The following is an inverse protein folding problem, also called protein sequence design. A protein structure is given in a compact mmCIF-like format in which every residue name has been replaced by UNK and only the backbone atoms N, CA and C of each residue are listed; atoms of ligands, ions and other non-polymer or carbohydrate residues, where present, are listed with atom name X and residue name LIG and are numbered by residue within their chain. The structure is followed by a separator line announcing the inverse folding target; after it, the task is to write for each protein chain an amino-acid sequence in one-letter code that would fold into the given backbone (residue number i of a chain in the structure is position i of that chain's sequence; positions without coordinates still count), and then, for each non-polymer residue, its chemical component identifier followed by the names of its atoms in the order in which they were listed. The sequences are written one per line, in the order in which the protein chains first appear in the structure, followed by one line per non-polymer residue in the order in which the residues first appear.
data_IF_201631647501
#
_entry.id   IF_201631647501
#
_cell.length_a   1.000
_cell.length_b   1.000
_cell.length_c   1.000
_cell.angle_alpha   90.00
_cell.angle_beta   90.00
_cell.angle_gamma   90.00
#
_symmetry.space_group_name_H-M   'P 1'
#
loop_
_entity.id
_entity.type
_entity.pdbx_description
1 polymer ?
#
# COMPACT_ATOMS: atom_id res chain seq x y z
N UNK A 1 -27.32 -27.03 -5.08
CA UNK A 1 -26.69 -25.64 -5.02
C UNK A 1 -25.51 -25.45 -6.09
N UNK A 2 -25.56 -24.68 -7.31
CA UNK A 2 -24.41 -24.39 -8.13
C UNK A 2 -23.52 -23.81 -7.54
N UNK A 3 -22.12 -24.56 -7.70
CA UNK A 3 -20.65 -24.27 -7.17
C UNK A 3 -20.72 -22.82 -7.65
N UNK A 4 -20.35 -22.20 -6.19
CA UNK A 4 -19.57 -20.65 -6.25
C UNK A 4 -18.18 -20.65 -6.96
N UNK A 5 -18.05 -19.85 -8.06
CA UNK A 5 -16.46 -19.99 -8.70
C UNK A 5 -15.95 -19.49 -6.88
N UNK A 6 -14.75 -20.62 -7.01
CA UNK A 6 -13.80 -20.47 -6.31
C UNK A 6 -13.08 -18.65 -6.48
N UNK A 7 -12.90 -17.68 -5.87
CA UNK A 7 -12.40 -16.59 -5.91
C UNK A 7 -11.03 -17.14 -6.18
N UNK A 8 -10.21 -16.58 -7.02
CA UNK A 8 -8.71 -16.83 -7.11
C UNK A 8 -7.88 -16.26 -5.69
N UNK A 9 -8.51 -15.50 -4.70
CA UNK A 9 -7.63 -14.75 -3.63
C UNK A 9 -7.73 -15.43 -2.59
N UNK A 10 -8.31 -16.76 -2.22
CA UNK A 10 -8.65 -17.44 -1.20
C UNK A 10 -7.51 -18.62 -1.16
N UNK A 11 -6.80 -19.29 -0.13
CA UNK A 11 -6.17 -20.35 0.44
C UNK A 11 -6.98 -21.27 0.37
N UNK A 12 -7.88 -21.57 0.88
CA UNK A 12 -9.49 -22.02 1.66
C UNK A 12 -10.51 -22.42 1.12
N UNK A 13 -10.46 -21.48 -0.34
CA UNK A 13 -11.40 -21.38 -1.05
C UNK A 13 -13.16 -20.49 -0.60
N UNK A 14 -12.69 -19.43 0.56
CA UNK A 14 -12.87 -18.77 1.21
C UNK A 14 -12.53 -17.53 0.64
N UNK A 15 -13.77 -16.50 0.19
CA UNK A 15 -13.19 -15.01 -0.65
C UNK A 15 -13.12 -14.17 0.88
N UNK A 16 -11.56 -14.01 0.92
CA UNK A 16 -11.12 -13.21 1.57
C UNK A 16 -12.03 -11.85 1.85
N UNK A 17 -12.94 -11.73 2.84
CA UNK A 17 -13.25 -10.08 3.37
C UNK A 17 -12.27 -9.16 3.80
N UNK A 18 -12.70 -7.88 3.40
CA UNK A 18 -11.73 -6.76 3.63
C UNK A 18 -12.18 -6.33 4.78
N UNK A 19 -11.72 -6.24 5.60
CA UNK A 19 -12.05 -5.97 7.42
C UNK A 19 -11.42 -4.43 7.32
N UNK A 20 -10.69 -3.41 6.52
CA UNK A 20 -10.60 -2.06 6.69
C UNK A 20 -11.93 -1.72 7.36
N UNK A 21 -11.76 -0.17 7.96
CA UNK A 21 -12.85 0.64 7.78
C UNK A 21 -12.87 1.65 6.28
N UNK A 22 -14.40 2.11 5.90
CA UNK A 22 -14.30 2.10 4.27
C UNK A 22 -14.97 4.07 4.83
N UNK A 23 -15.66 4.21 5.25
CA UNK A 23 -15.92 5.82 6.16
C UNK A 23 -16.01 5.98 7.58
N UNK A 24 -15.51 7.42 7.47
CA UNK A 24 -15.90 8.13 8.72
C UNK A 24 -16.37 9.30 9.15
N UNK A 25 -16.21 10.43 9.48
CA UNK A 25 -16.78 11.58 9.83
C UNK A 25 -16.98 11.63 8.27
N UNK A 26 -18.06 12.64 8.21
CA UNK A 26 -19.18 13.37 7.17
C UNK A 26 -17.38 14.42 6.46
N UNK A 27 -17.64 14.38 5.14
CA UNK A 27 -16.72 15.22 4.10
C UNK A 27 -16.60 16.74 4.21
N UNK A 28 -16.16 17.34 4.72
CA UNK A 28 -16.09 18.85 4.23
C UNK A 28 -16.80 19.39 2.89
N UNK A 29 -16.91 20.22 2.68
CA UNK A 29 -17.85 20.77 1.52
C UNK A 29 -17.01 20.95 0.25
N UNK A 30 -15.53 21.02 0.43
CA UNK A 30 -14.35 21.39 -0.35
C UNK A 30 -13.91 19.75 -0.72
N UNK A 31 -13.90 19.03 0.55
CA UNK A 31 -13.73 17.68 -0.02
C UNK A 31 -14.54 16.96 -0.68
N UNK A 32 -15.66 16.99 -0.12
CA UNK A 32 -17.06 16.44 -1.71
C UNK A 32 -16.74 17.04 -2.92
N UNK A 33 -16.29 18.18 -2.99
CA UNK A 33 -16.24 18.80 -4.54
C UNK A 33 -14.91 17.86 -4.89
N UNK A 34 -13.63 17.52 -4.51
CA UNK A 34 -12.49 16.68 -4.99
C UNK A 34 -13.16 15.11 -5.30
N UNK A 35 -13.62 14.71 -4.34
CA UNK A 35 -14.25 13.40 -4.80
C UNK A 35 -14.91 13.74 -6.10
N UNK A 36 -15.65 14.29 -6.21
CA UNK A 36 -16.73 14.59 -7.83
C UNK A 36 -15.63 15.05 -8.91
N UNK A 37 -14.83 15.80 -8.48
CA UNK A 37 -14.55 16.71 -9.67
C UNK A 37 -13.16 16.04 -10.17
N UNK A 38 -12.00 15.64 -8.91
CA UNK A 38 -10.84 15.34 -9.39
C UNK A 38 -10.67 13.52 -9.37
N UNK A 39 -11.73 12.83 -8.25
CA UNK A 39 -11.09 11.60 -7.97
C UNK A 39 -11.44 10.65 -9.02
N UNK A 40 -12.92 10.90 -10.31
CA UNK A 40 -12.95 10.25 -11.26
C UNK A 40 -11.34 10.33 -12.31
N UNK A 41 -10.68 11.39 -12.21
CA UNK A 41 -9.81 11.71 -13.47
C UNK A 41 -8.58 10.83 -12.56
N UNK A 42 -8.30 10.39 -11.43
CA UNK A 42 -7.14 9.38 -11.02
C UNK A 42 -7.70 8.33 -10.78
N UNK A 43 -8.65 7.45 -10.67
CA UNK A 43 -9.65 6.62 -9.67
C UNK A 43 -8.75 5.26 -11.24
N UNK A 44 -8.57 4.84 -10.74
CA UNK A 44 -8.30 3.30 -11.71
C UNK A 44 -9.25 2.57 -11.58
N UNK A 45 -10.05 2.16 -12.64
CA UNK A 45 -10.97 0.94 -13.02
C UNK A 45 -10.84 -0.47 -12.97
N UNK A 46 -10.93 -1.27 -12.57
CA UNK A 46 -10.34 -2.82 -12.85
C UNK A 46 -11.60 -3.07 -13.96
N UNK A 47 -10.92 -3.47 -15.40
CA UNK A 47 -11.69 -4.18 -16.42
C UNK A 47 -11.46 -5.82 -16.09
N UNK A 48 -11.89 -6.54 -17.45
CA UNK A 48 -11.75 -7.74 -17.38
C UNK A 48 -10.31 -8.33 -17.23
N UNK A 49 -9.36 -7.91 -18.33
CA UNK A 49 -8.02 -8.02 -18.16
C UNK A 49 -6.78 -7.77 -17.72
N UNK A 50 -5.93 -8.00 -17.80
CA UNK A 50 -5.00 -6.97 -16.92
C UNK A 50 -4.83 -6.31 -17.20
N UNK A 51 -4.22 -5.39 -16.12
CA UNK A 51 -3.84 -3.55 -16.28
C UNK A 51 -2.32 -2.96 -16.37
N UNK A 52 -1.81 -2.82 -17.27
CA UNK A 52 -0.66 -1.86 -17.31
C UNK A 52 -0.72 -0.94 -16.98
N UNK A 53 0.17 -0.67 -15.61
CA UNK A 53 0.08 0.27 -14.65
C UNK A 53 1.34 1.56 -15.43
N UNK A 54 1.97 1.37 -16.34
CA UNK A 54 2.52 2.51 -17.11
C UNK A 54 1.77 3.07 -17.68
N UNK A 55 0.43 2.43 -18.49
CA UNK A 55 -0.47 3.37 -19.35
C UNK A 55 -1.35 4.31 -18.47
N UNK A 56 -1.24 3.43 -17.27
CA UNK A 56 -2.15 4.77 -16.09
C UNK A 56 -2.08 6.48 -16.54
N UNK A 57 -0.52 6.91 -16.95
CA UNK A 57 0.05 7.71 -16.72
C UNK A 57 0.26 8.13 -18.18
N UNK A 58 0.03 9.76 -17.98
CA UNK A 58 -0.23 10.48 -19.98
C UNK A 58 1.57 10.24 -19.95
N UNK A 59 1.62 10.08 -21.48
CA UNK A 59 3.04 9.47 -21.97
C UNK A 59 3.98 8.54 -21.72
N UNK A 60 3.29 7.74 -20.37
CA UNK A 60 3.66 6.48 -19.97
C UNK A 60 4.39 7.05 -18.70
N UNK A 61 5.31 5.76 -17.87
CA UNK A 61 5.85 6.04 -16.88
C UNK A 61 6.88 5.13 -16.78
N UNK A 62 8.52 5.13 -17.05
CA UNK A 62 9.53 4.29 -16.88
C UNK A 62 9.47 3.07 -15.68
N UNK A 63 9.24 4.00 -14.41
CA UNK A 63 8.85 3.03 -13.09
C UNK A 63 7.52 3.25 -12.61
N UNK A 64 6.50 2.44 -11.92
CA UNK A 64 6.16 2.47 -11.17
C UNK A 64 6.50 2.00 -9.51
N UNK A 65 5.28 2.68 -8.69
CA UNK A 65 5.65 2.61 -7.56
C UNK A 65 4.02 2.14 -6.60
N UNK A 66 3.80 1.37 -5.33
CA UNK A 66 2.58 1.24 -5.49
C UNK A 66 2.95 1.09 -3.65
N UNK A 67 1.78 2.08 -3.04
CA UNK A 67 1.91 2.22 -1.50
C UNK A 67 0.59 1.78 -0.93
N UNK A 68 0.17 0.97 -0.57
CA UNK A 68 -1.05 0.30 -0.15
C UNK A 68 -1.17 0.65 1.82
N UNK A 69 -2.29 1.29 1.85
CA UNK A 69 -3.13 1.95 2.62
C UNK A 69 -2.26 3.08 2.94
N UNK A 70 -2.28 3.73 1.92
CA UNK A 70 -1.72 5.44 2.26
C UNK A 70 -2.09 6.16 3.08
N UNK A 71 -3.17 5.77 4.53
CA UNK A 71 -3.96 6.88 4.92
C UNK A 71 -3.79 8.06 4.71
N UNK A 72 -3.83 9.23 5.30
CA UNK A 72 -3.70 10.76 4.81
C UNK A 72 -2.95 11.07 3.82
N UNK A 73 -2.03 9.99 3.06
CA UNK A 73 -1.46 10.35 1.59
C UNK A 73 0.00 11.47 1.59
N UNK A 74 0.29 11.64 2.66
CA UNK A 74 1.16 12.76 3.27
C UNK A 74 2.76 12.30 2.70
N UNK A 75 2.82 10.95 2.69
CA UNK A 75 4.16 9.92 2.36
C UNK A 75 3.71 9.98 0.80
N UNK A 76 3.19 9.61 -0.06
CA UNK A 76 2.81 9.23 -1.10
C UNK A 76 2.81 10.40 -1.93
N UNK A 77 2.07 11.60 -1.23
CA UNK A 77 2.37 13.22 -2.43
C UNK A 77 3.77 12.96 -2.39
N UNK A 78 4.20 13.47 -1.28
CA UNK A 78 6.05 13.87 -0.63
C UNK A 78 6.52 12.94 -2.08
N UNK A 79 6.33 11.49 -2.01
CA UNK A 79 7.54 11.01 -2.93
C UNK A 79 7.34 11.07 -4.30
N UNK A 80 5.67 11.57 -4.57
CA UNK A 80 5.17 11.45 -5.85
C UNK A 80 6.08 12.38 -6.63
N UNK A 81 5.86 13.94 -5.59
CA UNK A 81 6.33 15.33 -5.71
C UNK A 81 7.73 15.22 -6.44
N UNK A 82 8.71 14.50 -4.72
CA UNK A 82 10.04 14.00 -5.41
C UNK A 82 10.87 13.39 -6.95
N UNK A 83 9.43 12.48 -6.88
CA UNK A 83 9.90 12.06 -8.36
C UNK A 83 9.05 11.78 -9.46
N UNK A 84 9.42 13.22 -10.15
CA UNK A 84 7.75 12.89 -11.46
C UNK A 84 7.93 11.89 -12.41
N UNK A 85 9.23 11.54 -12.69
CA UNK A 85 9.57 10.57 -13.36
C UNK A 85 8.83 8.86 -13.30
N UNK A 86 8.76 8.93 -11.69
CA UNK A 86 7.89 7.56 -11.49
C UNK A 86 6.24 7.84 -11.08
N UNK A 87 5.52 6.61 -11.97
CA UNK A 87 4.30 7.10 -11.65
C UNK A 87 3.69 6.03 -9.81
N UNK A 88 3.12 6.93 -9.58
CA UNK A 88 2.52 6.57 -8.26
C UNK A 88 0.99 5.82 -7.85
N UNK A 89 0.97 4.70 -7.39
CA UNK A 89 -0.23 3.84 -7.62
C UNK A 89 -0.85 4.29 -5.84
N UNK A 90 -2.15 4.83 -5.58
CA UNK A 90 -2.14 4.50 -4.19
C UNK A 90 -3.45 3.86 -4.10
N UNK A 91 -3.16 3.10 -2.71
CA UNK A 91 -4.24 2.24 -2.52
C UNK A 91 -4.70 2.21 -1.06
N UNK A 92 -6.01 2.96 -1.14
CA UNK A 92 -7.01 2.90 -0.32
C UNK A 92 -8.20 3.21 0.30
N UNK A 93 -9.39 2.60 1.07
CA UNK A 93 -10.61 2.27 1.07
C UNK A 93 -11.29 3.50 2.20
N UNK A 94 -10.40 4.02 2.81
CA UNK A 94 -11.03 5.16 4.02
C UNK A 94 -11.56 6.29 2.75
N UNK A 95 -12.73 6.87 2.83
CA UNK A 95 -13.06 7.75 2.44
C UNK A 95 -12.21 8.94 2.95
N UNK A 96 -11.74 9.21 4.08
CA UNK A 96 -11.37 10.35 5.06
C UNK A 96 -9.25 10.57 4.43
N UNK A 97 -9.19 9.59 4.20
CA UNK A 97 -7.54 9.28 3.54
C UNK A 97 -7.67 10.03 2.23
N UNK A 98 -8.68 9.30 1.51
CA UNK A 98 -8.92 9.02 0.18
C UNK A 98 -9.20 10.83 -0.03
N UNK A 99 -9.78 11.57 0.39
CA UNK A 99 -9.74 12.99 0.15
C UNK A 99 -9.13 13.92 0.48
N UNK A 100 -8.01 13.58 1.91
CA UNK A 100 -6.79 13.94 1.89
C UNK A 100 -5.59 13.86 0.75
N UNK A 101 -5.45 12.78 0.21
CA UNK A 101 -4.79 12.58 -0.67
C UNK A 101 -5.32 13.23 -2.02
N UNK A 102 -6.45 13.68 -2.48
CA UNK A 102 -7.11 14.23 -3.08
C UNK A 102 -6.63 15.66 -3.37
N UNK A 103 -6.70 16.64 -1.87
CA UNK A 103 -6.33 17.64 -1.16
C UNK A 103 -4.65 18.02 -1.55
N UNK A 104 -3.97 17.36 -1.06
CA UNK A 104 -2.22 17.65 -1.70
C UNK A 104 -1.74 16.87 -3.00
N UNK A 105 -2.96 16.59 -3.89
CA UNK A 105 -2.89 16.15 -5.35
C UNK A 105 -3.13 17.74 -5.75
N UNK A 106 -4.36 17.49 -5.73
CA UNK A 106 -4.37 19.01 -6.17
C UNK A 106 -4.40 20.40 -5.61
N UNK A 107 -3.66 20.82 -4.61
CA UNK A 107 -2.41 21.90 -4.26
C UNK A 107 -1.40 21.48 -4.81
N UNK A 108 -0.57 20.40 -5.15
CA UNK A 108 0.66 20.44 -5.84
C UNK A 108 0.63 19.99 -6.62
N UNK A 109 -0.28 19.81 -7.59
CA UNK A 109 -0.41 19.92 -9.28
C UNK A 109 0.51 18.32 -9.27
N UNK A 110 -0.10 17.60 -8.76
CA UNK A 110 0.48 15.95 -9.01
C UNK A 110 0.13 15.11 -10.28
N UNK A 111 0.61 15.15 -11.21
CA UNK A 111 0.18 14.51 -12.38
C UNK A 111 0.57 12.62 -12.45
N UNK A 112 1.60 12.31 -11.56
CA UNK A 112 2.08 10.79 -11.75
C UNK A 112 1.54 10.25 -10.26
N UNK A 113 0.34 10.45 -9.70
CA UNK A 113 -0.45 9.63 -9.21
C UNK A 113 -1.67 8.92 -9.53
N UNK A 114 -2.10 7.68 -9.12
CA UNK A 114 -3.39 6.97 -9.80
C UNK A 114 -3.76 6.70 -8.12
N UNK A 115 -5.16 6.48 -8.40
CA UNK A 115 -5.95 6.36 -7.31
C UNK A 115 -6.49 4.74 -7.28
N UNK A 116 -6.21 3.82 -6.67
CA UNK A 116 -7.34 2.39 -6.57
C UNK A 116 -8.07 2.32 -5.01
N UNK A 117 -9.13 2.64 -4.80
CA UNK A 117 -10.39 2.94 -3.95
C UNK A 117 -11.13 1.72 -3.48
N UNK A 118 -10.06 0.24 -3.47
CA UNK A 118 -10.91 -0.81 -3.47
C UNK A 118 -9.87 -1.45 -2.51
N UNK A 119 -10.14 -2.09 -2.24
CA UNK A 119 -8.71 -3.63 -1.87
C UNK A 119 -7.66 -3.61 -3.28
N UNK A 120 -6.62 -3.52 -2.24
CA UNK A 120 -5.39 -3.43 -3.12
C UNK A 120 -4.82 -4.72 -3.54
N UNK A 121 -5.25 -6.26 -2.95
CA UNK A 121 -5.46 -7.19 -3.43
C UNK A 121 -6.48 -7.35 -5.17
N UNK A 122 -7.44 -6.58 -5.19
CA UNK A 122 -8.04 -6.90 -6.69
C UNK A 122 -7.22 -6.05 -7.25
N UNK A 123 -6.24 -5.15 -7.38
CA UNK A 123 -5.79 -4.28 -8.13
C UNK A 123 -4.40 -5.48 -8.52
N UNK A 124 -3.93 -5.82 -7.53
CA UNK A 124 -2.54 -6.94 -7.43
C UNK A 124 -2.89 -7.91 -8.35
N UNK A 125 -3.83 -8.82 -8.72
CA UNK A 125 -4.20 -9.82 -9.12
C UNK A 125 -4.40 -9.42 -10.81
N UNK A 126 -4.26 -8.25 -10.95
CA UNK A 126 -4.72 -7.13 -12.44
C UNK A 126 -3.71 -6.70 -12.61
N UNK A 127 -2.46 -6.45 -11.89
CA UNK A 127 -1.27 -6.63 -12.47
C UNK A 127 -0.52 -7.18 -13.10
N UNK A 128 0.45 -6.68 -14.41
CA UNK A 128 1.64 -7.75 -14.90
C UNK A 128 2.41 -8.49 -14.03
N UNK A 129 3.04 -9.72 -14.06
CA UNK A 129 4.13 -10.08 -13.34
C UNK A 129 5.00 -8.80 -13.70
N UNK A 130 6.07 -8.71 -12.87
CA UNK A 130 7.10 -7.96 -13.01
C UNK A 130 6.65 -6.30 -13.39
N UNK A 131 5.73 -5.58 -12.69
CA UNK A 131 5.42 -4.39 -13.79
C UNK A 131 5.54 -3.61 -12.66
N UNK A 132 6.02 -3.70 -11.61
CA UNK A 132 6.17 -2.81 -10.22
C UNK A 132 7.82 -2.96 -9.74
N UNK A 133 7.99 -1.13 -9.84
CA UNK A 133 9.51 -1.30 -9.23
C UNK A 133 9.68 -1.15 -7.76
N UNK A 134 8.47 -0.90 -7.07
CA UNK A 134 8.68 -0.68 -5.28
C UNK A 134 7.58 -0.90 -4.79
N UNK A 135 7.41 -1.21 -3.98
CA UNK A 135 6.22 -1.26 -2.84
C UNK A 135 6.13 -0.94 -1.85
N UNK A 136 5.36 0.56 -0.90
CA UNK A 136 5.27 0.22 0.41
C UNK A 136 4.07 0.34 1.05
N UNK A 137 4.62 -0.28 2.05
CA UNK A 137 3.26 -1.03 3.44
C UNK A 137 3.44 -0.18 4.78
N UNK A 138 3.06 0.99 5.34
CA UNK A 138 3.38 1.90 5.86
C UNK A 138 2.41 1.96 7.32
N UNK A 139 2.81 1.50 8.26
CA UNK A 139 1.83 1.90 9.55
C UNK A 139 0.28 0.69 8.81
N UNK A 140 0.44 -0.31 8.62
CA UNK A 140 -0.94 -0.96 8.52
C UNK A 140 -1.51 -1.42 9.60
N UNK A 141 -2.96 -1.24 9.71
CA UNK A 141 -3.80 -2.21 10.89
C UNK A 141 -3.16 -3.05 11.26
N UNK A 142 -2.43 -3.12 13.26
CA UNK A 142 -1.80 -4.07 13.27
C UNK A 142 -2.64 -5.11 13.80
N UNK A 143 -4.07 -5.53 13.93
CA UNK A 143 -5.23 -6.03 14.36
C UNK A 143 -4.47 -7.08 15.91
N UNK A 144 -4.96 -6.22 16.74
CA UNK A 144 -3.90 -6.91 17.99
C UNK A 144 -4.56 -8.08 18.72
N UNK A 145 -5.51 -8.58 18.71
CA UNK A 145 -6.06 -9.27 19.08
C UNK A 145 -5.62 -10.98 18.10
N UNK A 146 -5.15 -12.08 18.42
CA UNK A 146 -4.76 -12.69 18.11
C UNK A 146 -5.97 -13.68 16.97
N UNK A 147 -7.46 -13.62 17.10
CA UNK A 147 -8.04 -14.25 16.23
C UNK A 147 -8.37 -13.48 15.09
N UNK A 148 -7.53 -11.35 15.25
CA UNK A 148 -8.03 -11.17 14.07
C UNK A 148 -7.01 -10.68 13.17
N UNK A 149 -5.59 -11.76 13.56
CA UNK A 149 -4.26 -11.67 12.94
C UNK A 149 -4.42 -11.71 11.47
N UNK A 150 -5.58 -12.78 11.28
CA UNK A 150 -6.12 -13.33 9.81
C UNK A 150 -6.84 -12.13 8.88
N UNK A 151 -6.17 -10.75 9.19
CA UNK A 151 -7.20 -9.76 8.67
C UNK A 151 -5.96 -9.03 8.30
N UNK A 152 -4.77 -9.05 9.03
CA UNK A 152 -3.50 -8.68 9.01
C UNK A 152 -3.28 -8.45 7.07
N UNK A 153 -2.62 -7.71 6.51
CA UNK A 153 -2.46 -7.23 5.06
C UNK A 153 -1.15 -8.10 4.72
N UNK A 154 -0.12 -8.59 5.28
CA UNK A 154 0.56 -9.06 5.30
C UNK A 154 0.34 -11.05 5.71
N UNK A 155 0.41 -11.69 4.50
CA UNK A 155 -0.13 -13.39 4.49
C UNK A 155 0.57 -13.45 3.35
N UNK A 156 0.49 -14.98 3.13
CA UNK A 156 1.05 -15.65 2.10
C UNK A 156 0.56 -15.46 0.87
N UNK A 157 -0.58 -15.81 0.63
CA UNK A 157 -1.28 -14.60 -0.59
C UNK A 157 -0.85 -13.43 -0.88
N UNK A 158 -1.08 -12.66 0.03
CA UNK A 158 -0.37 -11.11 -0.41
C UNK A 158 0.92 -11.09 -0.68
N UNK A 159 1.82 -11.66 0.00
CA UNK A 159 3.27 -11.82 -0.48
C UNK A 159 3.30 -12.32 -1.56
N UNK A 160 3.09 -13.51 -1.62
CA UNK A 160 2.57 -14.27 -3.56
C UNK A 160 2.49 -13.30 -4.45
N UNK A 161 1.13 -12.20 -4.46
CA UNK A 161 1.07 -11.44 -5.30
C UNK A 161 1.98 -10.46 -5.34
N UNK A 162 2.73 -9.57 -4.42
CA UNK A 162 3.74 -8.96 -4.30
C UNK A 162 4.89 -8.84 -4.75
N UNK A 163 5.34 -10.34 -4.66
CA UNK A 163 6.06 -11.01 -5.12
C UNK A 163 6.28 -11.31 -6.83
N UNK A 164 5.11 -11.88 -7.49
CA UNK A 164 4.94 -11.50 -8.51
C UNK A 164 4.75 -10.45 -9.20
N UNK A 165 3.99 -9.16 -8.79
CA UNK A 165 3.79 -8.16 -9.47
C UNK A 165 5.26 -7.38 -9.32
N UNK A 166 6.44 -7.61 -7.94
CA UNK A 166 7.80 -6.32 -8.29
C UNK A 166 8.10 -7.76 -9.10
N UNK A 167 9.56 -6.32 -9.73
CA UNK A 167 10.66 -6.46 -10.64
C UNK A 167 11.62 -7.46 -9.62
N UNK A 168 12.28 -8.24 -10.03
CA UNK A 168 13.29 -8.94 -9.42
C UNK A 168 14.47 -7.45 -9.22
N UNK A 169 14.44 -7.68 -7.86
CA UNK A 169 15.48 -6.57 -7.21
C UNK A 169 14.59 -5.51 -6.74
N UNK A 170 12.98 -5.02 -7.09
CA UNK A 170 12.72 -4.23 -6.39
C UNK A 170 12.52 -4.26 -4.63
N UNK A 171 12.11 -3.45 -4.42
CA UNK A 171 12.14 -3.43 -2.77
C UNK A 171 10.65 -3.41 -2.49
N UNK A 172 10.47 -3.83 -1.18
CA UNK A 172 9.49 -3.72 -0.52
C UNK A 172 9.32 -3.35 1.01
N UNK A 173 8.90 -2.05 0.74
CA UNK A 173 9.31 -1.43 2.39
C UNK A 173 8.13 -1.44 3.11
N UNK A 174 8.48 -1.59 4.50
CA UNK A 174 7.60 -2.48 5.57
C UNK A 174 7.67 -1.42 6.74
N UNK A 175 6.91 -0.87 7.25
CA UNK A 175 6.86 0.22 8.52
C UNK A 175 5.54 -0.08 10.01
N UNK A 176 6.01 -0.27 11.19
CA UNK A 176 5.24 -0.25 12.07
C UNK A 176 5.77 -0.17 13.34
N UNK A 177 4.82 0.44 14.00
CA UNK A 177 5.13 0.70 15.32
C UNK A 177 4.79 -0.07 16.69
N UNK A 178 4.13 -1.17 15.85
CA UNK A 178 3.88 -2.57 16.63
C UNK A 178 4.54 -3.84 16.49
N UNK A 179 5.52 -3.96 17.45
CA UNK A 179 5.98 -5.33 17.30
C UNK A 179 5.95 -6.57 16.94
N UNK A 180 4.48 -6.64 17.59
CA UNK A 180 4.06 -7.77 16.93
C UNK A 180 3.91 -7.87 15.46
N UNK A 181 3.26 -7.23 15.00
CA UNK A 181 3.04 -7.07 13.55
C UNK A 181 4.16 -6.84 12.88
N UNK A 182 5.78 -6.20 13.15
CA UNK A 182 6.74 -6.24 12.78
C UNK A 182 7.32 -7.66 12.75
N UNK A 183 7.28 -8.46 13.72
CA UNK A 183 7.37 -9.81 13.78
C UNK A 183 6.89 -10.43 13.11
N UNK A 184 5.35 -10.31 13.12
CA UNK A 184 4.65 -11.35 12.01
C UNK A 184 5.09 -11.11 10.37
N UNK A 185 5.29 -10.20 10.29
CA UNK A 185 5.59 -9.83 8.81
C UNK A 185 7.16 -10.61 8.60
N UNK A 186 8.00 -9.87 9.37
CA UNK A 186 9.49 -10.91 9.31
C UNK A 186 9.16 -12.09 9.09
N UNK A 187 8.62 -13.01 10.34
CA UNK A 187 8.57 -14.62 9.98
C UNK A 187 8.00 -15.02 8.71
N UNK A 188 6.95 -14.03 8.28
CA UNK A 188 6.23 -14.46 6.71
C UNK A 188 7.02 -14.54 5.60
N UNK A 189 7.67 -13.37 5.78
CA UNK A 189 8.99 -13.04 4.22
C UNK A 189 9.97 -14.10 4.56
N UNK A 190 10.52 -14.25 5.59
CA UNK A 190 11.90 -15.11 6.17
C UNK A 190 11.06 -16.66 5.73
N UNK A 191 10.11 -17.14 5.33
CA UNK A 191 9.17 -18.29 5.03
C UNK A 191 9.26 -18.17 3.99
N UNK A 192 8.98 -16.83 2.91
CA UNK A 192 9.00 -16.99 1.63
C UNK A 192 9.91 -17.10 0.63
N UNK A 193 9.70 -17.68 -0.29
CA UNK A 193 11.11 -18.26 -0.76
C UNK A 193 11.28 -16.97 -2.12
N UNK A 194 10.51 -15.63 -2.13
CA UNK A 194 10.30 -14.83 -3.50
C UNK A 194 11.03 -13.51 -2.67
N UNK A 195 11.22 -13.63 -1.64
CA UNK A 195 11.96 -11.99 -0.58
C UNK A 195 13.08 -12.38 -0.29
N UNK A 196 14.21 -11.44 0.28
CA UNK A 196 15.32 -11.59 1.22
C UNK A 196 15.28 -10.93 1.89
N UNK A 197 15.42 -10.73 2.91
CA UNK A 197 15.22 -9.12 4.07
C UNK A 197 16.62 -8.91 3.87
N UNK A 198 16.74 -7.56 3.96
CA UNK A 198 17.59 -6.86 3.79
C UNK A 198 18.05 -6.13 5.19
N UNK A 199 18.91 -7.08 6.08
CA UNK A 199 18.95 -7.06 7.65
C UNK A 199 19.42 -5.86 7.53
N UNK A 200 20.84 -4.85 6.86
CA UNK A 200 22.07 -4.05 7.23
C UNK A 200 23.05 -4.66 8.46
N UNK A 201 23.16 -3.62 9.33
CA UNK A 201 23.63 -3.94 10.66
C UNK A 201 22.86 -4.05 11.34
N UNK A 202 23.08 -4.85 12.86
CA UNK A 202 22.23 -4.78 13.86
C UNK A 202 21.69 -3.51 14.04
N UNK A 203 20.27 -3.53 14.57
CA UNK A 203 20.15 -2.39 14.53
C UNK A 203 19.10 -2.01 13.62
N UNK A 204 19.74 -1.76 12.31
CA UNK A 204 19.60 -1.20 11.14
C UNK A 204 17.90 -1.12 11.01
N UNK A 205 16.84 -2.00 11.26
CA UNK A 205 15.62 -2.25 11.07
C UNK A 205 14.82 -1.25 12.07
N UNK A 206 15.56 -0.41 13.13
CA UNK A 206 14.96 0.86 13.63
C UNK A 206 15.05 2.57 13.04
N UNK A 207 16.21 2.26 11.90
CA UNK A 207 16.77 3.69 11.24
C UNK A 207 15.99 3.68 10.19
N UNK A 208 14.79 4.83 10.13
CA UNK A 208 14.11 4.92 9.02
C UNK A 208 14.48 4.85 7.50
N UNK A 209 13.93 4.45 6.52
CA UNK A 209 14.37 4.54 5.22
C UNK A 209 15.57 6.08 4.90
N UNK A 210 16.29 5.67 3.88
CA UNK A 210 16.76 7.14 3.25
C UNK A 210 16.20 8.31 2.54
N UNK A 211 16.19 9.55 2.95
CA UNK A 211 14.86 10.19 2.48
C UNK A 211 13.28 10.41 3.41
N UNK A 212 13.19 9.60 4.76
CA UNK A 212 12.21 9.29 5.08
C UNK A 212 11.58 10.86 5.80
N UNK A 213 10.82 10.93 6.10
CA UNK A 213 10.08 12.24 6.39
C UNK A 213 9.29 11.08 7.61
N UNK A 214 9.41 11.93 8.96
CA UNK A 214 8.18 11.10 10.35
C UNK A 214 6.77 11.64 9.21
N UNK A 215 5.77 10.43 9.68
CA UNK A 215 4.25 10.47 8.88
C UNK A 215 3.77 11.40 10.46
N UNK A 216 2.61 11.18 9.91
CA UNK A 216 1.80 12.31 10.74
C UNK A 216 1.39 10.90 12.21
N UNK A 217 0.99 9.70 11.48
CA UNK A 217 0.70 8.37 12.64
C UNK A 217 2.18 8.25 13.43
N UNK A 218 3.52 8.28 13.45
CA UNK A 218 4.41 8.75 13.94
C UNK A 218 4.34 9.52 14.79
N UNK A 219 4.17 10.94 14.36
CA UNK A 219 4.22 11.99 15.59
C UNK A 219 3.33 11.75 16.26
N UNK A 220 2.19 11.20 16.02
CA UNK A 220 0.76 10.63 16.84
C UNK A 220 1.15 9.44 17.52
N UNK A 221 1.95 8.86 17.60
CA UNK A 221 2.43 7.48 18.08
C UNK A 221 3.59 7.90 19.47
N UNK A 222 4.07 8.86 18.54
CA UNK A 222 5.66 9.61 19.79
C UNK A 222 4.52 10.71 20.88
N UNK A 223 3.80 10.99 20.18
CA UNK A 223 2.68 11.84 21.30
C UNK A 223 1.97 11.06 22.64
N UNK A 224 1.50 9.50 21.92
CA UNK A 224 1.10 8.49 22.82
C UNK A 224 1.88 7.76 23.15
N UNK A 225 3.35 7.64 23.60
CA UNK A 225 4.74 6.88 24.03
C UNK A 225 4.94 6.18 23.11
N UNK A 226 4.50 5.53 21.83
CA UNK A 226 5.00 4.52 21.31
C UNK A 226 6.19 5.79 20.28
N UNK A 227 7.20 5.15 20.95
CA UNK A 227 8.60 5.86 20.69
C UNK A 227 9.63 5.03 19.64
N UNK A 228 9.30 3.47 19.30
CA UNK A 228 9.84 2.63 18.12
C UNK A 228 9.22 2.47 17.32
N UNK A 229 9.78 2.63 16.15
CA UNK A 229 9.19 2.32 15.27
C UNK A 229 10.22 0.91 14.25
N UNK A 230 9.66 -0.21 13.49
CA UNK A 230 10.14 -0.84 12.75
C UNK A 230 9.91 -0.55 11.66
N UNK A 231 11.27 -0.47 10.91
CA UNK A 231 11.59 -0.34 9.06
C UNK A 231 12.50 -1.82 8.97
N UNK A 232 11.53 -2.67 7.76
CA UNK A 232 11.89 -3.67 7.16
C UNK A 232 11.97 -3.59 6.01
N UNK A 233 12.79 -3.83 5.34
CA UNK A 233 13.46 -3.76 3.39
C UNK A 233 13.52 -5.29 3.34
N UNK A 234 12.47 -5.64 2.25
CA UNK A 234 12.63 -6.86 1.49
C UNK A 234 13.26 -6.62 0.07
N UNK A 235 13.92 -7.53 -0.66
CA UNK A 235 14.41 -7.50 -1.90
C UNK A 235 13.45 -8.52 -2.51
N UNK A 236 12.87 -8.62 -3.67
CA UNK A 236 12.24 -9.47 -4.30
C UNK A 236 13.60 -10.16 -5.31
N UNK A 237 13.77 -11.07 -4.91
CA UNK A 237 14.57 -12.09 -5.76
C UNK A 237 14.36 -12.16 -6.86
#
# INVERSE_FOLDING_TARGET
MPDKPHHPLSISGEQRAFFGRRSGKRLHKGQDQLFRDVLPELEITLGDGELDPHALFAGGRRRVALEIGYGGGEHLARIARQNPETGFIGCEVFSGGIAKLLQHIDEQELDNVRLFTDDALKLLVKLPAGSVDEAFLLYPDPWPKTRHHKRRFVSPVTLGELARVLKPGAVFHFASDIEDYANWTLAHVLRSPDFDFAAGKPGSWFEPFPGWEPTRYEEKARIEGRLVSHYLNFIRR
#
